data_IF_335891350361
#
_entry.id   IF_335891350361
#
_cell.length_a   1.000
_cell.length_b   1.000
_cell.length_c   1.000
_cell.angle_alpha   90.00
_cell.angle_beta   90.00
_cell.angle_gamma   90.00
#
_symmetry.space_group_name_H-M   'P 1'
#
loop_
_entity.id
_entity.type
_entity.pdbx_description
1 polymer ?
#
# COMPACT_ATOMS: atom_id res chain seq x y z
N UNK A 1 13.30 9.68 -13.73
CA UNK A 1 13.54 10.22 -12.36
C UNK A 1 13.14 8.33 -11.46
N UNK A 2 13.96 8.26 -11.10
CA UNK A 2 13.63 6.72 -10.80
C UNK A 2 12.88 6.81 -9.60
N UNK A 3 11.18 6.09 -9.39
CA UNK A 3 10.42 5.91 -8.47
C UNK A 3 11.05 5.31 -7.46
N UNK A 4 10.10 5.38 -6.53
CA UNK A 4 10.54 4.45 -5.08
C UNK A 4 9.12 3.39 -4.52
N UNK A 5 9.76 1.75 -4.22
CA UNK A 5 9.34 0.65 -4.22
C UNK A 5 9.05 1.24 -2.49
N UNK A 6 8.17 1.38 -1.71
CA UNK A 6 7.69 1.32 -0.18
C UNK A 6 7.44 0.37 0.49
N UNK A 7 8.31 -0.49 1.08
CA UNK A 7 7.73 -1.51 2.11
C UNK A 7 6.71 -1.56 3.41
N UNK A 8 5.94 -1.30 3.00
CA UNK A 8 4.77 -0.91 4.44
C UNK A 8 4.19 -1.44 5.34
N UNK A 9 4.66 -1.54 6.47
CA UNK A 9 4.33 -2.69 7.33
C UNK A 9 3.05 -2.07 8.03
N UNK A 10 2.38 -3.57 7.69
CA UNK A 10 0.85 -3.72 8.33
C UNK A 10 0.82 -3.82 10.19
N UNK A 11 -0.57 -3.03 10.55
CA UNK A 11 -0.63 -3.28 12.02
C UNK A 11 -0.69 -4.38 13.04
N UNK A 12 0.21 -4.80 14.25
CA UNK A 12 -0.05 -6.09 14.61
C UNK A 12 -1.54 -6.20 15.30
N UNK A 13 -1.84 -4.88 15.42
CA UNK A 13 -3.31 -4.92 16.23
C UNK A 13 -4.48 -3.93 15.81
N UNK A 14 -5.67 -4.13 16.09
CA UNK A 14 -6.72 -2.71 16.00
C UNK A 14 -6.43 -1.44 16.09
N UNK A 15 -5.79 -1.85 17.54
CA UNK A 15 -5.59 0.07 18.24
C UNK A 15 -5.22 0.95 17.26
N UNK A 16 -5.42 2.16 18.01
CA UNK A 16 -4.95 3.49 17.17
C UNK A 16 -4.05 3.39 16.59
N UNK A 17 -3.52 3.80 14.63
CA UNK A 17 -3.08 3.50 13.93
C UNK A 17 -1.53 4.20 14.47
N UNK A 18 -1.45 5.06 15.23
CA UNK A 18 -0.53 6.02 15.62
C UNK A 18 -0.05 5.19 16.80
N UNK A 19 -0.31 4.64 18.11
CA UNK A 19 0.17 3.29 18.67
C UNK A 19 0.92 2.18 17.73
N UNK A 20 0.44 1.83 16.40
CA UNK A 20 1.14 0.75 15.80
C UNK A 20 1.67 1.10 14.72
N UNK A 21 1.67 2.07 14.12
CA UNK A 21 2.69 2.33 13.11
C UNK A 21 3.30 3.52 13.31
N UNK A 22 4.60 3.93 12.90
CA UNK A 22 5.54 5.21 13.10
C UNK A 22 4.58 6.56 12.47
N UNK A 23 5.09 7.70 12.56
CA UNK A 23 4.63 8.27 11.84
C UNK A 23 4.69 8.76 10.38
N UNK A 24 6.31 8.44 10.12
CA UNK A 24 6.53 7.96 8.69
C UNK A 24 5.73 7.20 7.65
N UNK A 25 5.37 5.78 8.40
CA UNK A 25 4.78 4.49 7.75
C UNK A 25 3.08 5.48 6.99
N UNK A 26 2.61 6.38 7.90
CA UNK A 26 1.53 6.74 7.60
C UNK A 26 1.41 7.95 6.67
N UNK A 27 2.93 8.45 6.86
CA UNK A 27 3.12 9.98 5.84
C UNK A 27 3.01 9.12 4.57
N UNK A 28 4.05 8.16 3.92
CA UNK A 28 4.21 7.70 2.85
C UNK A 28 2.97 6.95 2.67
N UNK A 29 2.37 6.22 3.57
CA UNK A 29 0.61 5.87 3.07
C UNK A 29 0.14 6.60 2.47
N UNK A 30 -0.57 7.82 3.32
CA UNK A 30 -1.25 8.91 3.19
C UNK A 30 -0.80 9.77 1.11
N UNK A 31 0.51 9.62 1.05
CA UNK A 31 1.37 10.10 -0.04
C UNK A 31 1.39 9.19 -1.15
N UNK A 32 1.32 7.90 -1.27
CA UNK A 32 1.06 6.87 -1.80
C UNK A 32 -0.51 6.38 -2.63
N UNK A 33 -0.46 6.46 -3.87
CA UNK A 33 -1.55 6.14 -5.08
C UNK A 33 -1.83 5.03 -5.55
N UNK A 34 -0.87 4.32 -5.40
CA UNK A 34 -0.65 3.01 -6.26
C UNK A 34 0.05 2.12 -5.21
N UNK A 35 -0.51 0.77 -4.76
CA UNK A 35 -0.46 -0.43 -3.99
C UNK A 35 -0.55 -1.35 -4.57
N UNK A 36 0.59 -2.45 -3.83
CA UNK A 36 0.81 -4.06 -4.48
C UNK A 36 0.30 -4.25 -3.10
N UNK A 37 -1.14 -5.26 -2.91
CA UNK A 37 -1.60 -5.89 -2.13
C UNK A 37 -2.12 -7.56 -1.89
N UNK A 38 -1.72 -8.53 -1.32
CA UNK A 38 -1.96 -9.52 -1.14
C UNK A 38 -3.34 -9.75 -0.96
N UNK A 39 -4.12 -8.95 -0.60
CA UNK A 39 -5.68 -8.93 -0.91
C UNK A 39 -5.97 -7.33 -0.74
N UNK A 40 -6.57 -7.25 -1.97
CA UNK A 40 -7.19 -5.76 -2.36
C UNK A 40 -8.26 -5.09 -1.11
N UNK A 41 -9.28 -6.18 -0.99
CA UNK A 41 -10.21 -6.04 0.44
C UNK A 41 -9.46 -5.36 1.65
N UNK A 42 -8.29 -6.15 2.34
CA UNK A 42 -7.73 -6.31 3.42
C UNK A 42 -6.77 -4.59 3.25
N UNK A 43 -6.37 -4.85 1.81
CA UNK A 43 -5.59 -3.87 1.73
C UNK A 43 -6.59 -2.12 1.94
N UNK A 44 -7.45 -1.69 1.39
CA UNK A 44 -8.60 -1.03 1.59
C UNK A 44 -9.01 -0.59 2.93
N UNK A 45 -9.44 -1.68 3.81
CA UNK A 45 -9.20 -1.82 5.55
C UNK A 45 -8.65 -1.08 5.99
N UNK A 46 -6.93 -1.57 5.49
CA UNK A 46 -5.95 -0.58 6.01
C UNK A 46 -6.02 0.65 5.93
N UNK A 47 -6.06 0.89 4.38
CA UNK A 47 -5.85 2.58 3.95
C UNK A 47 -7.12 3.26 4.96
N UNK A 48 -8.07 2.71 4.73
CA UNK A 48 -9.73 3.45 5.88
C UNK A 48 -8.88 3.94 6.95
N UNK A 49 -8.42 2.73 7.66
CA UNK A 49 -8.07 3.10 9.45
C UNK A 49 -6.90 4.11 8.92
N UNK A 50 -5.79 4.07 8.10
CA UNK A 50 -4.83 4.85 7.98
C UNK A 50 -5.08 6.42 7.59
N UNK A 51 -7.04 6.77 7.43
CA UNK A 51 -7.74 7.71 7.27
C UNK A 51 -7.06 8.70 5.84
N UNK A 52 -6.77 7.34 4.56
CA UNK A 52 -6.13 7.91 3.24
C UNK A 52 -6.80 9.06 2.89
N UNK A 53 -5.85 10.49 2.47
CA UNK A 53 -6.40 11.57 1.91
C UNK A 53 -7.66 11.47 0.92
N UNK A 54 -7.13 10.51 0.30
CA UNK A 54 -8.24 10.62 -1.04
C UNK A 54 -9.61 9.59 -0.98
N UNK A 55 -10.72 9.36 -1.83
CA UNK A 55 -11.31 8.10 -1.21
C UNK A 55 -10.41 7.09 -2.07
N UNK A 56 -10.87 5.94 -1.33
CA UNK A 56 -10.14 5.06 -1.49
C UNK A 56 -10.55 4.24 -3.32
N UNK A 57 -11.72 4.86 -3.52
CA UNK A 57 -12.22 4.03 -4.83
C UNK A 57 -11.49 4.91 -6.20
N UNK A 58 -10.53 6.18 -5.79
CA UNK A 58 -9.63 6.66 -6.76
C UNK A 58 -8.12 6.11 -6.55
N UNK A 59 -7.89 5.31 -5.37
CA UNK A 59 -6.71 4.62 -5.53
C UNK A 59 -6.63 3.40 -6.55
N UNK A 60 -5.40 2.99 -6.93
CA UNK A 60 -4.77 1.79 -7.71
C UNK A 60 -4.36 1.34 -6.81
N UNK A 61 -5.26 -0.23 -6.21
CA UNK A 61 -4.74 -1.55 -5.30
C UNK A 61 -5.01 -2.54 -6.62
N UNK A 62 -3.45 -2.96 -6.56
CA UNK A 62 -3.77 -4.15 -7.32
C UNK A 62 -3.24 -5.50 -6.31
N UNK A 63 -4.17 -6.50 -6.40
CA UNK A 63 -4.28 -7.96 -6.05
C UNK A 63 -2.87 -8.56 -6.32
N UNK A 64 -2.00 -9.06 -5.65
CA UNK A 64 -0.59 -9.55 -5.91
C UNK A 64 -0.83 -10.75 -5.62
N UNK A 65 -1.99 -11.58 -4.55
CA UNK A 65 -2.04 -12.65 -3.88
C UNK A 65 -0.87 -13.40 -2.81
N UNK A 66 -0.96 -14.54 -2.36
CA UNK A 66 -0.33 -14.71 -0.81
C UNK A 66 1.41 -15.20 -1.42
N UNK A 67 0.95 -15.78 -2.70
CA UNK A 67 1.97 -15.87 -3.85
C UNK A 67 1.86 -15.94 -5.06
N UNK A 68 2.64 -14.18 -5.16
CA UNK A 68 2.45 -13.57 -6.18
C UNK A 68 3.65 -14.33 -7.51
N UNK A 69 3.12 -14.09 -8.72
CA UNK A 69 3.75 -14.73 -9.36
C UNK A 69 5.16 -13.69 -10.04
N UNK A 70 6.62 -14.61 -10.15
CA UNK A 70 7.86 -13.81 -10.29
C UNK A 70 8.05 -13.17 -11.74
N UNK A 71 6.74 -13.69 -12.56
CA UNK A 71 7.06 -13.37 -14.27
C UNK A 71 6.45 -11.86 -14.18
N UNK A 72 5.24 -11.28 -13.31
CA UNK A 72 4.90 -9.89 -13.45
C UNK A 72 5.10 -9.25 -12.49
N UNK A 73 6.12 -9.59 -12.01
CA UNK A 73 7.04 -8.50 -11.10
C UNK A 73 7.51 -7.17 -11.88
N UNK A 74 7.77 -7.40 -12.86
CA UNK A 74 8.11 -6.13 -13.97
C UNK A 74 6.85 -5.14 -14.20
N UNK A 75 5.49 -6.13 -14.59
CA UNK A 75 4.34 -5.65 -14.76
C UNK A 75 4.11 -4.18 -13.69
N UNK A 76 4.05 -4.92 -12.26
CA UNK A 76 4.08 -4.12 -11.50
C UNK A 76 4.75 -2.57 -10.95
N UNK A 77 6.08 -3.35 -11.15
CA UNK A 77 7.08 -1.90 -11.00
C UNK A 77 7.32 -1.23 -12.17
N UNK A 78 6.24 -1.16 -13.15
CA UNK A 78 6.60 -0.30 -14.73
C UNK A 78 6.05 0.89 -13.81
N UNK A 79 5.42 1.26 -13.10
CA UNK A 79 4.67 3.11 -12.75
C UNK A 79 5.94 3.67 -12.10
N UNK A 80 7.25 2.86 -11.97
CA UNK A 80 8.65 3.51 -11.12
C UNK A 80 10.12 2.94 -11.90
N UNK A 81 9.62 2.38 -12.92
CA UNK A 81 11.11 2.17 -13.97
C UNK A 81 11.40 3.79 -15.06
N UNK A 82 11.13 5.00 -15.00
CA UNK A 82 10.97 5.63 -15.68
C UNK A 82 12.54 6.72 -15.41
#
# INVERSE_FOLDING_TARGET
MTGILHLLPNRISERDVRETLPDRVLETARKTDYFLAENAKSARTFLKALAHPKPLIELTIEEIGHRPDPTRVRDWLNPIMS
#
